data_IF_839133576628
#
_entry.id   IF_839133576628
#
_cell.length_a   1.000
_cell.length_b   1.000
_cell.length_c   1.000
_cell.angle_alpha   90.00
_cell.angle_beta   90.00
_cell.angle_gamma   90.00
#
_symmetry.space_group_name_H-M   'P 1'
#
loop_
_entity.id
_entity.type
_entity.pdbx_description
1 polymer ?
#
# COMPACT_ATOMS: atom_id res chain seq x y z
N UNK A 1 -1.87 -7.47 11.99
CA UNK A 1 -2.49 -6.12 11.79
C UNK A 1 -1.70 -4.94 11.64
N UNK A 2 -0.60 -4.31 10.21
CA UNK A 2 0.50 -3.41 10.32
C UNK A 2 -0.40 -2.39 9.92
N UNK A 3 -1.14 -1.87 8.99
CA UNK A 3 -1.69 -0.44 8.75
C UNK A 3 -3.35 -0.94 8.26
N UNK A 4 -4.08 0.36 7.85
CA UNK A 4 -5.15 0.12 7.69
C UNK A 4 -5.29 1.45 6.82
N UNK A 5 -6.62 1.61 5.92
CA UNK A 5 -6.75 3.05 4.99
C UNK A 5 -8.22 2.32 5.11
N UNK A 6 -9.16 3.27 5.11
CA UNK A 6 -10.41 3.57 4.09
C UNK A 6 -10.16 4.16 3.12
N UNK A 7 -10.88 3.65 1.82
CA UNK A 7 -11.52 4.43 0.69
C UNK A 7 -12.18 5.78 0.50
N UNK A 8 -12.23 7.13 0.37
CA UNK A 8 -12.46 8.17 0.88
C UNK A 8 -13.92 8.32 1.25
N UNK A 9 -14.58 7.60 -0.06
CA UNK A 9 -16.18 6.71 -0.02
C UNK A 9 -16.39 6.40 0.95
N UNK A 10 -15.79 5.73 1.78
CA UNK A 10 -16.64 4.51 3.05
C UNK A 10 -16.78 3.32 2.71
N UNK A 11 -16.88 3.25 1.20
CA UNK A 11 -17.20 1.90 1.45
C UNK A 11 -16.33 0.83 1.33
N UNK A 12 -15.07 0.67 0.68
CA UNK A 12 -13.97 0.07 0.92
C UNK A 12 -12.98 0.52 1.97
N UNK A 13 -12.06 -0.83 1.90
CA UNK A 13 -10.72 -0.32 2.92
C UNK A 13 -9.42 -1.63 2.80
N UNK A 14 -8.22 -0.77 2.72
CA UNK A 14 -7.19 -1.57 2.70
C UNK A 14 -7.03 -2.18 4.06
N UNK A 15 -6.06 -3.11 4.36
CA UNK A 15 -5.28 -3.77 5.38
C UNK A 15 -4.50 -4.78 4.86
N UNK A 16 -3.27 -4.05 5.71
CA UNK A 16 -2.50 -4.44 5.74
C UNK A 16 -1.78 -5.65 6.47
N UNK A 17 -1.36 -6.98 6.43
CA UNK A 17 -1.36 -7.83 7.70
C UNK A 17 -0.22 -8.44 6.79
N UNK A 18 0.48 -9.36 8.12
CA UNK A 18 1.89 -10.32 7.85
C UNK A 18 1.15 -11.32 9.05
N UNK A 19 1.55 -12.72 8.42
CA UNK A 19 2.01 -13.53 9.24
C UNK A 19 2.85 -14.54 9.52
N UNK A 20 4.27 -13.42 9.04
CA UNK A 20 6.04 -13.63 9.29
C UNK A 20 6.18 -13.36 10.70
N UNK A 21 6.58 -14.57 11.11
CA UNK A 21 7.33 -14.97 12.52
C UNK A 21 7.90 -13.61 13.15
N UNK A 22 9.09 -13.31 12.14
CA UNK A 22 9.52 -12.69 12.18
C UNK A 22 9.25 -10.76 12.42
N UNK A 23 7.42 -11.02 12.36
CA UNK A 23 7.41 -9.27 12.55
C UNK A 23 7.79 -8.00 13.88
N UNK A 24 7.38 -9.18 14.85
CA UNK A 24 7.96 -8.66 15.94
C UNK A 24 9.53 -8.09 16.41
N UNK A 25 10.64 -8.61 15.88
CA UNK A 25 11.57 -8.78 15.90
C UNK A 25 12.36 -9.08 14.80
N UNK A 26 12.83 -8.41 13.67
CA UNK A 26 13.61 -8.88 11.92
C UNK A 26 14.73 -8.64 12.90
N UNK A 27 15.48 -9.80 12.23
CA UNK A 27 16.92 -9.51 12.15
C UNK A 27 17.92 -8.85 11.30
N UNK A 28 18.46 -8.45 10.94
CA UNK A 28 19.78 -7.91 10.41
C UNK A 28 19.26 -8.88 8.25
N UNK A 29 18.81 -8.12 8.02
CA UNK A 29 18.78 -8.38 6.50
C UNK A 29 17.57 -9.02 6.29
N UNK A 30 16.57 -9.15 7.56
CA UNK A 30 15.19 -9.87 7.15
C UNK A 30 14.17 -8.89 6.27
N UNK A 31 13.71 -9.20 5.11
CA UNK A 31 12.60 -8.20 4.89
C UNK A 31 11.53 -9.24 5.26
N UNK A 32 10.38 -8.74 6.13
CA UNK A 32 9.30 -9.11 6.25
C UNK A 32 7.95 -8.88 5.26
N UNK A 33 8.04 -10.23 4.99
CA UNK A 33 6.77 -10.10 3.93
C UNK A 33 5.30 -10.06 4.11
N UNK A 34 4.60 -9.02 3.65
CA UNK A 34 3.07 -8.79 3.78
C UNK A 34 2.01 -9.00 2.70
N UNK A 35 0.58 -9.12 3.22
CA UNK A 35 -0.25 -9.12 2.10
C UNK A 35 -1.04 -8.18 2.68
N UNK A 36 -1.44 -7.26 1.45
CA UNK A 36 -2.35 -6.14 1.41
C UNK A 36 -3.50 -7.00 0.69
N UNK A 37 -4.51 -6.85 1.45
CA UNK A 37 -6.57 -7.19 1.49
C UNK A 37 -7.45 -5.97 1.20
N UNK A 38 -7.60 -6.10 0.54
CA UNK A 38 -9.02 -5.09 -0.27
C UNK A 38 -10.39 -5.64 0.30
N UNK A 39 -11.27 -4.94 1.18
CA UNK A 39 -12.48 -5.22 1.34
C UNK A 39 -13.41 -4.32 0.96
N UNK A 40 -15.23 -4.74 0.93
CA UNK A 40 -15.98 -3.94 1.02
C UNK A 40 -17.45 -3.86 0.95
N UNK A 41 -17.66 -3.38 2.19
CA UNK A 41 -19.23 -3.61 3.02
C UNK A 41 -19.93 -3.52 2.23
N UNK A 42 -20.44 -4.74 2.45
CA UNK A 42 -21.87 -5.43 1.97
C UNK A 42 -23.45 -4.78 2.66
N UNK A 43 -24.13 -3.66 2.86
CA UNK A 43 -24.73 -3.22 3.06
C UNK A 43 -26.03 -3.83 3.49
N UNK A 44 -26.22 -4.97 2.51
CA UNK A 44 -27.27 -5.90 2.71
C UNK A 44 -27.21 -6.70 3.88
N UNK A 45 -25.97 -6.89 3.86
CA UNK A 45 -25.83 -8.19 5.61
C UNK A 45 -24.72 -7.35 6.66
N UNK A 46 -24.63 -6.45 6.36
CA UNK A 46 -23.53 -5.98 7.82
C UNK A 46 -22.85 -6.58 7.48
N UNK A 47 -21.40 -6.78 6.49
CA UNK A 47 -20.47 -7.81 6.64
C UNK A 47 -19.37 -7.13 5.74
N UNK A 48 -18.41 -7.78 5.40
CA UNK A 48 -17.42 -6.91 5.10
C UNK A 48 -16.77 -8.40 3.86
N UNK A 49 -16.96 -8.14 2.33
CA UNK A 49 -16.42 -9.35 1.65
C UNK A 49 -15.17 -8.62 0.76
N UNK A 50 -14.38 -9.65 1.20
CA UNK A 50 -13.15 -9.54 0.09
C UNK A 50 -12.68 -9.45 -0.80
N UNK A 51 -12.53 -8.26 -1.73
CA UNK A 51 -11.81 -8.08 -3.08
C UNK A 51 -10.98 -9.23 -3.74
N UNK A 52 -9.70 -8.01 -2.90
CA UNK A 52 -8.23 -9.14 -3.50
C UNK A 52 -7.46 -8.63 -2.54
N UNK A 53 -6.88 -9.95 -2.93
CA UNK A 53 -5.33 -10.28 -1.90
C UNK A 53 -4.24 -9.54 -3.05
N UNK A 54 -3.45 -8.90 -2.50
CA UNK A 54 -1.66 -8.50 -3.00
C UNK A 54 -0.98 -9.52 -2.21
N UNK A 55 -0.32 -10.58 -2.27
CA UNK A 55 0.67 -11.88 -1.40
C UNK A 55 1.87 -11.03 -1.79
N UNK A 56 2.66 -11.23 -0.60
CA UNK A 56 4.01 -11.41 -0.85
C UNK A 56 4.70 -9.59 -1.18
N UNK A 57 4.33 -8.93 -0.61
CA UNK A 57 4.53 -7.35 -0.13
C UNK A 57 5.72 -7.52 0.15
N UNK A 58 6.54 -6.12 0.61
CA UNK A 58 7.48 -5.15 1.67
C UNK A 58 6.62 -4.29 2.34
N UNK A 59 5.56 -3.67 1.20
CA UNK A 59 4.89 -2.43 2.09
C UNK A 59 4.25 -2.34 2.99
N UNK A 60 4.33 -2.30 4.66
CA UNK A 60 3.92 -2.08 5.72
C UNK A 60 2.80 -0.57 5.48
N UNK A 61 3.08 -0.12 4.64
CA UNK A 61 1.60 1.20 4.87
C UNK A 61 1.20 1.27 3.47
N UNK A 62 -0.22 1.47 3.64
CA UNK A 62 -0.88 2.01 2.86
C UNK A 62 -1.86 3.38 2.78
N UNK A 63 -1.66 4.13 1.81
CA UNK A 63 -2.53 5.09 1.58
C UNK A 63 -3.66 5.56 0.57
N UNK A 64 -4.71 5.97 0.77
CA UNK A 64 -6.13 5.67 -0.68
C UNK A 64 -5.58 7.25 -0.73
N UNK A 65 -5.97 7.09 -2.30
CA UNK A 65 -6.08 8.48 -2.86
C UNK A 65 -7.59 9.20 -2.43
N UNK A 66 -7.09 10.66 -2.39
CA UNK A 66 -8.53 11.36 -1.86
C UNK A 66 -9.38 11.11 -2.78
N UNK A 67 -9.38 10.74 -4.01
CA UNK A 67 -10.17 10.35 -5.26
C UNK A 67 -10.63 9.22 -4.66
N UNK A 68 -10.60 8.43 -4.50
CA UNK A 68 -10.46 7.09 -4.64
C UNK A 68 -10.25 6.10 -5.66
N UNK A 69 -10.02 4.99 -5.69
CA UNK A 69 -9.62 3.94 -7.04
C UNK A 69 -8.16 3.83 -7.09
N UNK A 70 -7.02 4.69 -6.91
CA UNK A 70 -5.44 4.42 -6.63
C UNK A 70 -5.02 4.58 -5.19
N UNK A 71 -4.07 3.49 -4.74
CA UNK A 71 -3.54 3.66 -3.85
C UNK A 71 -2.39 3.39 -4.03
N UNK A 72 -1.20 4.32 -2.46
CA UNK A 72 0.07 3.76 -2.42
C UNK A 72 0.40 2.77 -1.67
N UNK A 73 1.31 1.21 -1.73
CA UNK A 73 1.58 0.75 -1.11
C UNK A 73 3.49 1.30 -0.65
N UNK A 74 3.85 1.51 0.70
CA UNK A 74 5.21 1.66 0.72
C UNK A 74 5.30 1.07 2.05
N UNK A 75 7.10 0.96 2.07
CA UNK A 75 7.66 0.34 3.13
C UNK A 75 8.19 1.57 4.08
N UNK A 76 7.16 1.84 4.80
CA UNK A 76 8.06 2.92 5.66
C UNK A 76 8.87 2.55 7.08
N UNK A 77 9.39 3.66 7.56
CA UNK A 77 10.06 3.35 8.76
C UNK A 77 11.88 2.47 8.64
N UNK A 78 11.89 2.03 7.74
CA UNK A 78 12.97 1.24 7.01
C UNK A 78 14.08 2.27 6.91
N UNK A 79 15.47 1.43 7.67
CA UNK A 79 16.63 2.03 7.31
C UNK A 79 17.27 1.91 6.15
N UNK A 80 16.80 1.31 5.44
CA UNK A 80 16.70 0.89 3.71
C UNK A 80 16.35 1.52 2.71
N UNK A 81 16.61 0.76 1.63
CA UNK A 81 15.45 1.06 0.91
C UNK A 81 14.23 1.29 0.85
N UNK A 82 13.43 2.21 0.79
CA UNK A 82 11.64 2.00 0.97
C UNK A 82 11.36 1.86 -0.53
N UNK A 83 10.63 1.05 -0.79
CA UNK A 83 9.97 1.02 -2.18
C UNK A 83 8.23 0.93 -1.95
N UNK A 84 8.21 2.02 -2.93
CA UNK A 84 6.55 2.47 -3.30
C UNK A 84 6.01 1.91 -4.42
N UNK A 85 4.96 1.63 -3.93
CA UNK A 85 4.07 0.75 -5.09
C UNK A 85 2.91 1.90 -5.35
N UNK A 86 2.86 1.85 -6.92
CA UNK A 86 1.47 2.43 -7.16
C UNK A 86 0.15 1.85 -8.03
N UNK A 87 -0.71 1.63 -7.56
CA UNK A 87 -1.72 0.85 -7.61
C UNK A 87 -3.16 1.18 -8.12
N UNK A 88 -3.85 1.25 -9.55
CA UNK A 88 -4.96 1.36 -9.72
C UNK A 88 -5.68 0.10 -9.64
N UNK A 89 -6.86 0.44 -8.66
CA UNK A 89 -7.76 -0.40 -8.30
C UNK A 89 -9.25 0.09 -9.02
N UNK A 90 -9.27 -0.59 -9.76
CA UNK A 90 -11.32 -0.23 -10.63
C UNK A 90 -11.64 -1.81 -10.04
N UNK A 91 -12.00 -1.99 -8.92
CA UNK A 91 -13.18 -2.84 -8.71
C UNK A 91 -14.69 -2.77 -9.56
N UNK A 92 -14.73 -1.95 -10.36
CA UNK A 92 -16.20 -2.23 -11.17
C UNK A 92 -15.63 -2.84 -12.35
N UNK A 93 -14.56 -3.09 -12.63
CA UNK A 93 -14.11 -4.13 -13.72
C UNK A 93 -14.45 -5.40 -13.95
N UNK A 94 -15.90 -5.96 -14.05
CA UNK A 94 -16.59 -7.19 -14.06
C UNK A 94 -16.02 -8.74 -13.77
N UNK A 95 -14.16 -8.55 -14.64
CA UNK A 95 -13.57 -9.98 -14.38
C UNK A 95 -13.77 -10.40 -13.08
N UNK A 96 -14.24 -10.15 -11.69
CA UNK A 96 -13.93 -10.39 -10.11
C UNK A 96 -14.97 -11.98 -10.82
N UNK A 97 -16.03 -11.59 -11.39
CA UNK A 97 -17.20 -12.91 -11.32
C UNK A 97 -16.73 -14.37 -12.13
N UNK A 98 -16.11 -13.96 -13.11
CA UNK A 98 -15.67 -15.09 -14.48
C UNK A 98 -15.46 -15.91 -13.58
N UNK A 99 -15.93 -17.44 -13.89
CA UNK A 99 -16.52 -18.77 -12.99
C UNK A 99 -14.99 -19.06 -13.86
N UNK A 100 -14.17 -18.52 -14.92
CA UNK A 100 -12.37 -18.99 -15.20
C UNK A 100 -11.06 -18.59 -14.89
N UNK A 101 -11.22 -17.68 -13.87
CA UNK A 101 -10.35 -17.52 -13.09
C UNK A 101 -9.74 -18.42 -12.27
N UNK A 102 -8.16 -18.74 -12.67
CA UNK A 102 -7.87 -19.50 -12.12
C UNK A 102 -6.40 -19.06 -11.18
N UNK A 103 -6.37 -18.65 -10.05
CA UNK A 103 -5.33 -17.94 -8.91
C UNK A 103 -4.02 -18.52 -9.39
N UNK A 104 -3.39 -17.89 -9.56
CA UNK A 104 -1.67 -17.67 -9.98
C UNK A 104 -1.48 -17.52 -11.52
N UNK A 105 -2.23 -17.63 -12.64
CA UNK A 105 -1.86 -17.47 -14.17
C UNK A 105 -2.21 -16.30 -14.52
N UNK A 106 -3.36 -15.28 -13.57
CA UNK A 106 -3.63 -14.20 -14.11
C UNK A 106 -3.54 -13.56 -13.17
N UNK A 107 -2.52 -13.09 -12.17
CA UNK A 107 -1.73 -12.22 -11.23
C UNK A 107 -2.78 -11.19 -11.71
N UNK A 108 -3.19 -10.52 -12.46
CA UNK A 108 -3.11 -8.99 -13.00
C UNK A 108 -4.39 -8.98 -13.95
N UNK A 109 -5.55 -10.15 -13.61
CA UNK A 109 -6.84 -9.98 -14.46
C UNK A 109 -7.79 -8.94 -13.83
N UNK A 110 -8.22 -8.38 -14.63
CA UNK A 110 -9.72 -7.42 -14.32
C UNK A 110 -9.27 -6.33 -12.71
N UNK A 111 -8.87 -4.86 -14.08
CA UNK A 111 -8.97 -3.88 -13.43
C UNK A 111 -7.88 -3.33 -12.59
N UNK A 112 -7.09 -3.91 -11.65
CA UNK A 112 -6.27 -4.46 -10.54
C UNK A 112 -4.73 -3.72 -11.52
N UNK A 113 -4.04 -2.73 -11.35
CA UNK A 113 -2.71 -2.77 -12.37
C UNK A 113 -1.78 -2.01 -11.29
N UNK A 114 -0.77 -2.53 -11.41
CA UNK A 114 0.36 -1.70 -11.16
C UNK A 114 0.58 -0.67 -11.78
N UNK A 115 0.92 0.81 -11.31
CA UNK A 115 1.16 1.93 -12.55
C UNK A 115 2.81 2.07 -12.24
N UNK A 116 3.24 1.77 -11.75
CA UNK A 116 4.49 2.28 -11.54
C UNK A 116 5.20 2.26 -10.16
N UNK A 117 6.43 1.39 -9.85
CA UNK A 117 6.96 1.88 -8.45
C UNK A 117 8.65 2.80 -9.00
N UNK A 118 8.41 3.48 -7.65
CA UNK A 118 9.32 4.30 -6.85
C UNK A 118 10.29 3.87 -5.84
N UNK A 119 11.26 4.48 -5.33
CA UNK A 119 12.02 4.22 -4.70
C UNK A 119 12.83 5.75 -3.56
N UNK A 120 12.76 5.55 -2.25
CA UNK A 120 13.00 6.54 -1.35
C UNK A 120 13.90 6.04 -0.35
N UNK A 121 14.41 6.47 0.05
CA UNK A 121 15.32 5.97 1.35
C UNK A 121 15.02 6.67 2.44
N UNK A 122 14.70 5.66 3.53
CA UNK A 122 14.61 5.91 4.64
C UNK A 122 13.09 6.84 4.49
N UNK A 123 11.98 6.36 3.95
CA UNK A 123 11.01 6.94 4.14
C UNK A 123 10.16 7.36 5.43
N UNK A 124 9.85 8.03 5.84
CA UNK A 124 9.31 8.09 7.41
C UNK A 124 7.58 8.27 7.35
N UNK A 125 7.44 8.73 6.43
CA UNK A 125 6.19 9.22 5.67
C UNK A 125 5.45 9.21 4.12
N UNK A 126 4.05 9.12 4.36
CA UNK A 126 3.68 9.04 2.51
C UNK A 126 2.38 9.82 2.54
N UNK A 127 2.35 10.46 2.28
CA UNK A 127 0.94 11.90 2.00
C UNK A 127 0.11 11.78 0.45
N UNK A 128 -0.96 11.68 0.09
CA UNK A 128 -1.48 12.03 -0.92
C UNK A 128 -1.94 13.69 -0.95
N UNK A 129 -1.46 14.27 -2.22
CA UNK A 129 -2.04 15.56 -2.14
C UNK A 129 -3.79 15.83 -2.05
N UNK A 130 -4.64 16.75 -1.70
CA UNK A 130 -5.87 16.92 -1.67
C UNK A 130 -6.59 16.54 -3.16
N UNK A 131 -5.43 16.82 -3.98
CA UNK A 131 -6.44 16.76 -5.84
C UNK A 131 -6.15 15.20 -6.01
N UNK A 132 -5.74 14.14 -4.84
CA UNK A 132 -5.46 12.61 -5.52
C UNK A 132 -4.60 12.54 -7.05
N UNK A 133 -3.31 14.00 -7.26
CA UNK A 133 -2.62 13.78 -8.54
C UNK A 133 -1.08 13.69 -8.09
N UNK A 134 -0.76 13.87 -6.89
CA UNK A 134 0.84 13.54 -6.42
C UNK A 134 0.57 12.68 -5.18
N UNK A 135 2.10 12.63 -4.76
CA UNK A 135 2.10 11.32 -3.59
C UNK A 135 3.44 12.50 -3.09
N UNK A 136 3.51 12.69 -1.90
CA UNK A 136 4.22 13.22 -1.09
C UNK A 136 4.93 12.34 -0.53
N UNK A 137 6.77 11.94 0.15
CA UNK A 137 6.87 11.47 0.39
C UNK A 137 7.86 11.95 1.22
N UNK A 138 8.13 11.60 2.67
CA UNK A 138 9.44 12.37 3.44
C UNK A 138 10.06 11.18 4.36
N UNK A 139 11.25 12.15 4.55
CA UNK A 139 12.51 11.15 5.18
C UNK A 139 12.82 12.13 6.54
N UNK A 140 12.49 11.57 7.85
CA UNK A 140 12.78 12.37 9.48
C UNK A 140 13.46 11.90 9.70
N UNK A 141 14.53 12.17 10.31
CA UNK A 141 15.98 12.21 11.53
C UNK A 141 15.62 11.28 12.25
N UNK A 142 14.71 12.34 12.96
CA UNK A 142 13.46 12.27 13.81
C UNK A 142 12.88 10.72 14.14
N UNK A 143 12.51 10.45 13.90
CA UNK A 143 11.96 9.31 13.96
C UNK A 143 13.20 8.08 13.39
N UNK A 144 14.33 7.94 12.75
CA UNK A 144 15.27 6.88 13.04
C UNK A 144 16.27 7.35 14.41
N UNK A 145 16.11 6.87 15.65
CA UNK A 145 17.27 6.96 16.21
C UNK A 145 18.78 6.94 15.51
N UNK A 146 19.17 7.84 15.09
CA UNK A 146 20.79 8.25 13.92
C UNK A 146 20.97 9.86 14.23
N UNK A 147 21.48 10.12 15.52
CA UNK A 147 21.88 11.69 15.20
C UNK A 147 23.19 11.64 14.14
N UNK A 148 22.07 12.34 13.19
CA UNK A 148 22.87 13.32 11.80
C UNK A 148 22.16 14.22 11.78
N UNK A 149 23.12 15.47 11.86
CA UNK A 149 22.28 17.15 11.59
C UNK A 149 21.80 17.19 10.03
N UNK A 150 21.06 16.62 9.42
CA UNK A 150 20.69 17.13 7.81
C UNK A 150 18.81 17.29 7.69
N UNK A 151 18.73 18.16 7.77
CA UNK A 151 16.91 17.92 7.03
C UNK A 151 17.19 17.65 5.70
N UNK A 152 16.57 16.96 5.19
CA UNK A 152 16.53 16.26 4.03
C UNK A 152 14.68 16.09 3.68
N UNK A 153 14.28 17.04 3.19
CA UNK A 153 12.89 16.70 2.87
C UNK A 153 12.96 16.63 1.12
N UNK A 154 13.15 15.69 0.97
CA UNK A 154 12.87 15.42 -0.80
C UNK A 154 11.60 14.88 -1.35
N UNK A 155 11.14 16.19 -2.19
CA UNK A 155 9.59 15.84 -2.51
C UNK A 155 9.75 15.55 -3.46
N UNK A 156 9.48 13.56 -3.65
CA UNK A 156 9.41 13.37 -5.43
C UNK A 156 7.78 13.30 -5.41
N UNK A 157 7.35 14.01 -6.63
CA UNK A 157 6.06 14.25 -6.94
C UNK A 157 6.28 13.28 -8.00
N UNK A 158 5.07 11.80 -7.54
CA UNK A 158 4.52 10.55 -8.88
C UNK A 158 3.31 11.93 -9.55
N UNK A 159 3.49 12.13 -10.60
CA UNK A 159 1.82 12.32 -11.30
C UNK A 159 0.90 11.50 -12.22
N UNK A 160 0.23 11.07 -11.90
CA UNK A 160 -0.42 10.36 -12.50
C UNK A 160 -1.80 11.04 -13.12
#
# INVERSE_FOLDING_TARGET
>A
MTDFSWEPKGERFALVSSSDPNLGNPGPGITIKTDVSFYQLERSKGDFKLLRTLSQRTSNTVRWSPRGRHVVLATVGSSSKSELEFWDLDFNNDDFGRKDFVPGKDEWGGGIQLLGTGDHYGVTDVEWDPSGRYVATSASVWKHMVCIESWSCMLEAASF
#
